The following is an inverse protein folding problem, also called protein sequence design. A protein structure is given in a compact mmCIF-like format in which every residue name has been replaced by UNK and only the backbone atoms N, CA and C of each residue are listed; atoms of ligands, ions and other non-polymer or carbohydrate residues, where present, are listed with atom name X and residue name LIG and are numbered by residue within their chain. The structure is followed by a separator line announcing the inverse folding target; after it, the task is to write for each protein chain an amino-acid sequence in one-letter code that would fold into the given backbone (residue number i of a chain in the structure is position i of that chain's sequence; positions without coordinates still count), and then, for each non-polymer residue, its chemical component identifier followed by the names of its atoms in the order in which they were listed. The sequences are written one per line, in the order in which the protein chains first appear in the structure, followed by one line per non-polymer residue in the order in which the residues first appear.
data_IF_602313407724
#
_entry.id   IF_602313407724
#
_cell.length_a   1.000
_cell.length_b   1.000
_cell.length_c   1.000
_cell.angle_alpha   90.00
_cell.angle_beta   90.00
_cell.angle_gamma   90.00
#
_symmetry.space_group_name_H-M   'P 1'
#
loop_
_entity.id
_entity.type
_entity.pdbx_description
1 polymer ?
#
# COMPACT_ATOMS: atom_id res chain seq x y z
N UNK A 1 13.73 -2.24 6.75
CA UNK A 1 12.58 -3.26 6.85
C UNK A 1 11.94 -3.59 7.87
N UNK A 2 10.75 -3.05 8.53
CA UNK A 2 10.07 -3.04 9.71
C UNK A 2 9.64 -4.79 9.33
N UNK A 3 10.15 -5.13 10.36
CA UNK A 3 9.27 -6.94 11.06
C UNK A 3 7.95 -6.70 11.09
N UNK A 4 6.67 -6.79 10.15
CA UNK A 4 5.38 -6.68 10.35
C UNK A 4 5.13 -8.01 10.20
N UNK A 5 3.99 -8.62 10.99
CA UNK A 5 3.21 -9.90 10.92
C UNK A 5 2.05 -10.11 10.37
N UNK A 6 1.62 -11.26 9.51
CA UNK A 6 0.48 -11.54 9.28
C UNK A 6 -0.85 -11.46 10.62
N UNK A 7 -0.30 -11.66 11.21
CA UNK A 7 -0.83 -11.97 12.62
C UNK A 7 -1.20 -10.63 13.21
N UNK A 8 -0.42 -9.70 13.05
CA UNK A 8 -0.81 -8.23 13.71
C UNK A 8 -2.10 -7.37 12.64
N UNK A 9 -1.84 -7.89 11.01
CA UNK A 9 -2.71 -7.31 10.24
C UNK A 9 -4.45 -8.31 10.47
N UNK A 10 -4.22 -9.34 10.48
CA UNK A 10 -5.53 -10.18 11.13
C UNK A 10 -6.66 -9.73 12.04
N UNK A 11 -5.78 -8.73 12.66
CA UNK A 11 -6.53 -8.19 14.26
C UNK A 11 -7.52 -7.35 13.71
N UNK A 12 -7.61 -6.61 12.64
CA UNK A 12 -7.95 -5.89 11.60
C UNK A 12 -8.67 -6.26 10.39
N UNK A 13 -8.68 -7.37 9.69
CA UNK A 13 -8.88 -7.99 8.60
C UNK A 13 -9.46 -9.37 9.08
N UNK A 14 -10.59 -9.66 8.99
CA UNK A 14 -10.89 -11.18 8.83
C UNK A 14 -10.42 -12.71 8.08
N UNK A 15 -10.02 -11.95 6.84
CA UNK A 15 -9.74 -12.94 6.19
C UNK A 15 -8.60 -12.84 5.34
N UNK A 16 -7.41 -13.76 5.03
CA UNK A 16 -6.31 -13.54 4.26
C UNK A 16 -6.52 -13.01 3.06
N UNK A 17 -7.39 -13.65 2.49
CA UNK A 17 -7.36 -13.13 0.74
C UNK A 17 -8.31 -11.83 0.44
N UNK A 18 -8.64 -10.86 1.78
CA UNK A 18 -8.94 -9.97 2.23
C UNK A 18 -8.34 -9.07 1.90
N UNK A 19 -7.06 -9.16 3.19
CA UNK A 19 -5.76 -8.93 3.53
C UNK A 19 -5.13 -8.51 2.61
N UNK A 20 -4.78 -9.50 1.38
CA UNK A 20 -4.15 -9.70 0.58
C UNK A 20 -4.62 -8.23 -0.48
N UNK A 21 -6.22 -8.47 -0.81
CA UNK A 21 -6.73 -7.29 -1.79
C UNK A 21 -6.33 -6.12 -1.18
N UNK A 22 -6.52 -5.85 -0.03
CA UNK A 22 -6.75 -4.45 1.10
C UNK A 22 -5.52 -3.89 0.71
N UNK A 23 -4.49 -4.56 0.93
CA UNK A 23 -2.62 -4.52 0.81
C UNK A 23 -2.47 -4.03 -0.47
N UNK A 24 -2.65 -4.94 -1.76
CA UNK A 24 -2.64 -4.45 -2.79
C UNK A 24 -3.06 -3.67 -3.45
N UNK A 25 -4.22 -2.70 -2.89
CA UNK A 25 -5.29 -2.02 -3.30
C UNK A 25 -4.20 -0.23 -2.57
N UNK A 26 -4.13 -0.65 -1.79
CA UNK A 26 -3.86 0.64 -0.63
C UNK A 26 -2.23 1.50 -1.41
N UNK A 27 -1.40 -0.28 -1.32
CA UNK A 27 0.02 -0.06 -1.79
C UNK A 27 0.03 0.68 -3.28
N UNK A 28 -0.35 0.78 -4.16
CA UNK A 28 -1.01 1.17 -5.15
C UNK A 28 -1.44 2.17 -4.63
N UNK A 29 -1.98 2.63 -4.06
CA UNK A 29 -2.41 4.14 -3.86
C UNK A 29 -1.47 5.18 -3.36
N UNK A 30 -0.70 4.37 -1.79
CA UNK A 30 0.22 4.73 -1.80
C UNK A 30 1.75 4.68 -3.02
N UNK A 31 1.70 4.08 -3.37
CA UNK A 31 2.75 4.66 -5.00
C UNK A 31 2.18 5.68 -5.85
N UNK A 32 0.89 5.81 -6.14
CA UNK A 32 0.45 6.65 -6.82
C UNK A 32 0.42 8.10 -6.02
N UNK A 33 1.37 8.41 -5.02
CA UNK A 33 1.51 9.82 -4.06
C UNK A 33 0.28 10.05 -3.85
N UNK A 34 -0.37 8.70 -2.91
CA UNK A 34 -1.50 9.37 -1.37
C UNK A 34 -0.89 9.44 -0.69
N UNK A 35 -0.98 10.02 -0.31
CA UNK A 35 0.10 10.54 1.87
C UNK A 35 -0.27 9.20 2.64
N UNK A 36 0.53 8.07 2.73
CA UNK A 36 0.23 7.09 4.12
C UNK A 36 0.00 7.99 5.23
N UNK A 37 -0.86 7.38 5.97
CA UNK A 37 -1.04 7.42 7.24
C UNK A 37 -0.04 7.06 8.54
N UNK A 38 1.07 6.35 8.02
CA UNK A 38 2.12 5.98 8.72
C UNK A 38 3.45 6.84 8.45
N UNK A 39 4.33 7.07 9.82
CA UNK A 39 5.58 7.33 9.11
C UNK A 39 6.32 6.04 8.20
N UNK A 40 6.72 7.37 7.07
CA UNK A 40 7.86 6.67 5.92
C UNK A 40 8.82 6.10 6.55
N UNK A 41 9.12 5.10 7.08
CA UNK A 41 10.44 4.65 7.35
C UNK A 41 11.22 4.35 6.35
N UNK A 42 11.37 4.72 5.16
CA UNK A 42 12.02 4.21 3.85
C UNK A 42 11.42 2.82 3.02
N UNK A 43 10.29 2.04 3.90
CA UNK A 43 9.78 0.68 3.00
C UNK A 43 9.18 1.04 1.96
N UNK A 44 8.80 -0.34 1.86
CA UNK A 44 8.64 -0.65 0.20
C UNK A 44 6.55 0.21 0.60
N UNK A 45 6.14 0.75 -0.63
CA UNK A 45 4.69 0.92 -0.62
C UNK A 45 3.74 0.04 0.23
N UNK A 46 4.08 -1.84 -0.22
CA UNK A 46 3.46 -2.75 0.70
C UNK A 46 3.91 -2.93 1.98
N UNK A 47 4.75 -2.71 2.35
CA UNK A 47 4.90 -3.09 3.70
C UNK A 47 4.53 -1.45 4.62
N UNK A 48 4.70 -0.60 3.78
CA UNK A 48 3.68 0.78 4.73
C UNK A 48 2.52 0.24 4.46
N UNK A 49 1.66 -0.03 3.56
CA UNK A 49 0.00 -0.64 3.57
C UNK A 49 -0.08 -1.81 4.68
N UNK A 50 0.92 -2.56 4.75
CA UNK A 50 0.70 -3.53 5.81
C UNK A 50 0.63 -2.63 7.19
N UNK A 51 1.54 -2.02 7.67
CA UNK A 51 1.73 -1.78 8.80
C UNK A 51 0.49 -0.88 8.98
N UNK A 52 -0.29 0.31 7.79
CA UNK A 52 -1.68 1.06 8.40
C UNK A 52 -2.61 -0.21 8.60
N UNK A 53 -2.77 -1.45 7.60
CA UNK A 53 -3.66 -2.42 8.50
C UNK A 53 -3.60 -2.84 9.72
N UNK A 54 -2.07 -3.54 10.10
CA UNK A 54 -1.78 -3.75 11.67
C UNK A 54 -1.73 -2.59 12.65
N UNK A 55 -2.27 -0.99 12.33
CA UNK A 55 -2.45 -0.16 12.85
C UNK A 55 -3.76 0.34 13.09
N UNK A 56 -4.99 -0.27 11.94
CA UNK A 56 -6.43 -0.30 12.17
C UNK A 56 -6.54 0.82 11.58
N UNK A 57 -5.65 1.40 10.99
CA UNK A 57 -5.75 2.57 9.82
C UNK A 57 -6.37 2.59 8.07
N UNK A 58 -6.19 1.12 8.04
CA UNK A 58 -6.71 1.16 6.65
C UNK A 58 -7.66 -0.18 6.38
N UNK A 59 -8.63 -0.34 6.22
CA UNK A 59 -9.53 -1.42 6.27
C UNK A 59 -9.99 -2.11 4.89
N UNK A 60 -10.96 -2.88 4.89
CA UNK A 60 -11.67 -3.49 3.88
C UNK A 60 -12.48 -2.53 3.04
N UNK A 61 -12.49 -0.97 4.00
CA UNK A 61 -13.19 0.21 2.78
C UNK A 61 -12.52 0.51 1.56
N UNK A 62 -11.11 0.53 1.59
CA UNK A 62 -10.46 1.01 0.72
C UNK A 62 -10.54 0.50 -0.63
N UNK A 63 -11.72 -0.92 -0.44
CA UNK A 63 -12.11 -1.91 -1.73
C UNK A 63 -13.16 -1.27 -2.33
N UNK A 64 -14.09 -0.38 -1.62
CA UNK A 64 -15.45 0.04 -1.96
C UNK A 64 -15.07 1.53 -2.55
N UNK A 65 -13.24 2.00 -1.79
CA UNK A 65 -13.51 3.26 -2.63
C UNK A 65 -13.04 3.37 -4.34
N UNK A 66 -14.26 3.61 -4.84
CA UNK A 66 -13.44 3.88 -6.39
C UNK A 66 -12.48 4.39 -6.78
N UNK A 67 -11.55 3.64 -7.67
CA UNK A 67 -10.36 4.37 -7.81
C UNK A 67 -10.43 5.73 -8.11
N UNK A 68 -9.67 6.30 -7.57
CA UNK A 68 -9.55 8.05 -8.27
C UNK A 68 -9.02 8.13 -8.84
N UNK A 69 -9.21 7.85 -10.53
CA UNK A 69 -8.88 8.25 -11.48
C UNK A 69 -8.20 9.49 -11.35
N UNK A 70 -6.80 9.10 -11.03
CA UNK A 70 -5.91 10.72 -11.32
C UNK A 70 -5.20 10.02 -12.41
N UNK A 71 -5.09 10.94 -13.33
CA UNK A 71 -4.12 10.79 -14.38
C UNK A 71 -2.70 10.07 -13.88
N UNK A 72 -2.01 9.02 -14.65
CA UNK A 72 -0.82 8.52 -14.51
C UNK A 72 -0.03 9.56 -15.34
N UNK A 73 0.83 10.19 -14.38
CA UNK A 73 1.55 10.96 -14.61
C UNK A 73 2.83 10.55 -15.40
N UNK A 74 2.96 10.19 -16.89
CA UNK A 74 4.05 9.62 -17.35
C UNK A 74 5.01 10.74 -17.38
N UNK A 75 5.92 10.36 -16.49
CA UNK A 75 7.20 10.88 -16.72
C UNK A 75 8.40 9.43 -15.73
N UNK A 76 8.23 8.73 -17.14
CA UNK A 76 9.54 8.73 -18.19
C UNK A 76 11.25 8.31 -17.54
N UNK A 77 12.10 7.58 -18.44
CA UNK A 77 12.53 6.17 -18.94
C UNK A 77 13.73 6.73 -17.77
N UNK A 78 14.15 4.96 -17.32
CA UNK A 78 15.28 4.59 -17.07
C UNK A 78 16.13 3.44 -17.14
N UNK A 79 16.14 3.10 -18.93
CA UNK A 79 17.16 2.14 -18.73
C UNK A 79 17.82 3.13 -20.98
N UNK A 80 18.50 4.12 -20.43
CA UNK A 80 19.44 3.57 -21.65
C UNK A 80 20.29 4.68 -21.00
N UNK A 81 21.74 4.13 -21.88
CA UNK A 81 23.12 4.34 -21.44
C UNK A 81 24.41 3.76 -21.06
N UNK A 82 24.68 2.66 -20.64
CA UNK A 82 26.21 2.05 -20.99
C UNK A 82 26.59 0.97 -21.65
N UNK A 83 27.66 1.70 -22.89
CA UNK A 83 28.42 1.06 -23.49
C UNK A 83 28.01 -0.39 -23.64
#
# INVERSE_FOLDING_TARGET
MARVTVEDCLEHVDNRFQLVLVAAKRARQIALGQEPKVPWENDKPTVVALREIAAGLTTNEVLDEKAVEQPVTEEQPAAAAAE
#
